data_IF_631776786689
#
_entry.id   IF_631776786689
#
_cell.length_a   1.000
_cell.length_b   1.000
_cell.length_c   1.000
_cell.angle_alpha   90.00
_cell.angle_beta   90.00
_cell.angle_gamma   90.00
#
_symmetry.space_group_name_H-M   'P 1'
#
loop_
_entity.id
_entity.type
_entity.pdbx_description
1 polymer ?
#
# COMPACT_ATOMS: atom_id res chain seq x y z
N UNK A 1 2.90 6.76 -6.20
CA UNK A 1 2.03 6.01 -6.10
C UNK A 1 2.23 4.30 -6.09
N UNK A 2 1.73 3.65 -5.36
CA UNK A 2 2.49 2.20 -5.08
C UNK A 2 1.47 1.24 -6.00
N UNK A 3 1.93 0.87 -7.27
CA UNK A 3 1.04 -0.41 -8.43
C UNK A 3 0.34 -1.21 -7.18
N UNK A 4 -0.85 -1.44 -8.36
CA UNK A 4 -1.67 -2.15 -7.48
C UNK A 4 -0.99 -3.89 -7.70
N UNK A 5 -0.24 -4.40 -8.53
CA UNK A 5 0.88 -5.15 -8.46
C UNK A 5 1.60 -5.23 -7.06
N UNK A 6 2.35 -4.75 -6.69
CA UNK A 6 3.02 -4.55 -5.94
C UNK A 6 2.17 -4.72 -4.08
N UNK A 7 1.41 -4.03 -4.10
CA UNK A 7 0.14 -4.01 -3.29
C UNK A 7 -0.05 -4.72 -3.04
N UNK A 8 -0.61 -5.71 -3.94
CA UNK A 8 -1.34 -7.42 -3.74
C UNK A 8 -0.04 -8.26 -3.42
N UNK A 9 1.05 -8.17 -3.50
CA UNK A 9 2.40 -9.03 -3.37
C UNK A 9 2.52 -8.47 -1.87
N UNK A 10 2.60 -7.40 -1.42
CA UNK A 10 2.80 -6.83 0.39
C UNK A 10 1.70 -7.51 1.05
N UNK A 11 0.49 -7.56 0.47
CA UNK A 11 -0.71 -8.20 1.31
C UNK A 11 -0.43 -9.74 1.71
N UNK A 12 -0.48 -9.99 0.17
CA UNK A 12 0.39 -11.67 0.47
C UNK A 12 0.97 -12.10 1.29
N UNK A 13 2.40 -11.58 1.60
CA UNK A 13 3.42 -11.30 2.30
C UNK A 13 2.91 -11.49 3.82
N UNK A 14 2.20 -10.55 4.20
CA UNK A 14 1.54 -10.06 5.50
C UNK A 14 0.66 -11.42 5.72
N UNK A 15 -0.47 -11.58 4.88
CA UNK A 15 -1.10 -12.67 5.68
C UNK A 15 -0.24 -13.88 5.54
N UNK A 16 0.67 -14.25 4.59
CA UNK A 16 1.62 -15.01 5.01
C UNK A 16 2.20 -15.50 5.86
N UNK A 17 2.73 -14.57 6.51
CA UNK A 17 3.30 -14.21 8.16
C UNK A 17 2.47 -14.69 9.02
N UNK A 18 1.29 -13.72 9.05
CA UNK A 18 0.35 -14.82 10.12
C UNK A 18 -0.19 -16.01 9.69
N UNK A 19 -0.14 -16.51 9.15
CA UNK A 19 -0.39 -18.20 8.89
C UNK A 19 -2.27 -18.28 8.45
N UNK A 20 -2.29 -19.66 9.11
CA UNK A 20 -3.44 -20.61 8.84
C UNK A 20 -4.79 -19.44 9.00
N UNK A 21 -5.55 -18.99 8.23
CA UNK A 21 -6.62 -18.64 8.47
C UNK A 21 -6.67 -16.76 8.54
N UNK A 22 -5.81 -16.22 8.28
CA UNK A 22 -5.19 -14.72 8.47
C UNK A 22 -6.05 -13.84 7.13
N UNK A 23 -6.65 -14.94 6.13
CA UNK A 23 -7.66 -14.01 5.02
C UNK A 23 -9.32 -14.40 5.28
N UNK A 24 -9.23 -14.95 6.26
CA UNK A 24 -10.89 -15.57 6.74
C UNK A 24 -10.90 -14.09 7.95
N UNK A 25 -9.70 -13.73 8.64
CA UNK A 25 -9.31 -12.47 9.35
C UNK A 25 -9.89 -11.00 9.06
N UNK A 26 -8.97 -10.88 7.69
CA UNK A 26 -8.85 -9.80 7.16
C UNK A 26 -10.24 -9.91 6.43
N UNK A 27 -10.88 -10.98 5.79
CA UNK A 27 -12.16 -10.41 5.57
C UNK A 27 -13.26 -9.80 6.30
N UNK A 28 -13.18 -10.52 7.43
CA UNK A 28 -14.25 -9.84 8.62
C UNK A 28 -14.27 -8.63 8.78
N UNK A 29 -12.69 -8.55 8.94
CA UNK A 29 -12.00 -7.10 9.28
C UNK A 29 -12.51 -5.68 8.26
N UNK A 30 -12.45 -6.17 6.94
CA UNK A 30 -13.57 -5.50 5.79
C UNK A 30 -14.90 -5.43 5.72
N UNK A 31 -15.26 -6.67 6.44
CA UNK A 31 -16.83 -6.21 6.58
C UNK A 31 -17.16 -7.36 4.67
N UNK A 32 -16.41 -8.07 4.25
CA UNK A 32 -16.47 -8.56 3.43
C UNK A 32 -16.21 -9.96 3.05
N UNK A 33 -16.80 -10.60 1.62
CA UNK A 33 -16.57 -12.56 1.77
C UNK A 33 -15.28 -13.05 1.72
N UNK A 34 -15.11 -13.66 1.67
CA UNK A 34 -13.52 -14.59 2.07
C UNK A 34 -13.19 -14.58 0.45
N UNK A 35 -13.88 -15.20 -0.37
CA UNK A 35 -13.71 -15.15 -1.81
C UNK A 35 -13.17 -13.94 -2.68
N UNK A 36 -14.02 -12.86 -1.87
CA UNK A 36 -13.30 -11.11 -2.65
C UNK A 36 -11.74 -11.45 -2.01
N UNK A 37 -11.38 -11.56 -1.00
CA UNK A 37 -9.66 -11.10 -0.30
C UNK A 37 -8.69 -12.43 -1.40
N UNK A 38 -9.32 -13.58 -1.86
CA UNK A 38 -8.65 -14.42 -3.07
C UNK A 38 -8.32 -13.41 -4.13
N UNK A 39 -9.81 -12.57 -4.58
CA UNK A 39 -9.40 -12.09 -6.26
C UNK A 39 -8.57 -10.78 -5.78
N UNK A 40 -8.77 -10.15 -4.25
CA UNK A 40 -8.01 -8.94 -4.26
C UNK A 40 -6.32 -9.27 -4.40
N UNK A 41 -5.75 -10.24 -3.98
CA UNK A 41 -4.39 -10.61 -4.00
C UNK A 41 -3.88 -11.47 -4.80
N UNK A 42 -4.95 -11.48 -5.55
CA UNK A 42 -4.46 -13.00 -7.14
C UNK A 42 -3.42 -12.42 -7.90
N UNK A 43 -2.80 -12.58 -8.37
CA UNK A 43 -1.61 -12.30 -9.21
C UNK A 43 -1.74 -12.91 -10.43
N UNK A 44 -2.28 -13.96 -11.09
CA UNK A 44 -2.83 -14.34 -12.87
C UNK A 44 -4.00 -13.88 -12.98
N UNK A 45 -3.42 -12.75 -14.09
CA UNK A 45 -4.26 -12.16 -14.96
C UNK A 45 -5.57 -13.19 -15.44
N UNK A 46 -5.02 -14.71 -15.79
CA UNK A 46 -6.44 -15.18 -16.41
C UNK A 46 -7.70 -16.11 -15.28
N UNK A 47 -7.41 -15.54 -14.08
CA UNK A 47 -8.11 -15.82 -12.88
C UNK A 47 -9.42 -14.39 -12.68
N UNK A 48 -10.06 -14.71 -11.78
CA UNK A 48 -10.55 -13.23 -11.44
C UNK A 48 -9.85 -12.45 -10.29
N UNK A 49 -9.52 -11.10 -10.72
CA UNK A 49 -8.55 -10.28 -10.03
C UNK A 49 -9.47 -8.81 -9.64
N UNK A 50 -9.21 -7.90 -8.83
CA UNK A 50 -9.60 -6.70 -9.10
C UNK A 50 -8.74 -5.97 -8.21
N UNK A 51 -8.90 -4.48 -8.12
CA UNK A 51 -7.97 -3.81 -7.60
C UNK A 51 -8.25 -3.23 -6.14
N UNK A 52 -7.71 -2.99 -5.31
CA UNK A 52 -7.75 -3.07 -3.82
C UNK A 52 -7.93 -1.07 -3.78
N UNK A 53 -9.19 -0.77 -3.11
CA UNK A 53 -9.74 0.59 -3.47
C UNK A 53 -8.84 1.35 -2.09
N UNK A 54 -8.71 2.84 -2.07
CA UNK A 54 -8.26 3.52 -1.16
C UNK A 54 -8.58 3.08 0.27
N UNK A 55 -9.47 3.49 0.02
CA UNK A 55 -10.17 2.90 2.24
C UNK A 55 -10.20 1.47 2.14
N UNK A 56 -10.69 0.66 1.36
CA UNK A 56 -9.70 -0.56 1.85
C UNK A 56 -8.43 -0.48 2.33
N UNK A 57 -7.63 -0.09 1.52
CA UNK A 57 -6.10 0.33 1.39
C UNK A 57 -5.85 1.01 3.12
N UNK A 58 -6.53 1.28 3.65
CA UNK A 58 -6.10 2.32 4.70
C UNK A 58 -6.79 1.17 6.08
N UNK A 59 -7.96 0.43 5.72
CA UNK A 59 -8.15 -0.65 6.89
C UNK A 59 -7.26 -1.73 6.47
N UNK A 60 -6.95 -2.03 5.87
CA UNK A 60 -5.81 -3.11 5.24
C UNK A 60 -4.44 -3.04 5.80
N UNK A 61 -3.91 -1.53 5.92
CA UNK A 61 -2.93 -1.33 6.95
C UNK A 61 -3.17 -1.00 8.58
N UNK A 62 -4.55 -0.75 8.60
CA UNK A 62 -4.99 -0.96 10.20
C UNK A 62 -4.85 -2.32 11.16
N UNK A 63 -5.39 -3.13 10.16
CA UNK A 63 -5.06 -4.43 10.26
C UNK A 63 -4.02 -5.07 10.24
N UNK A 64 -2.87 -4.92 9.85
CA UNK A 64 -1.22 -5.25 9.76
C UNK A 64 -0.42 -4.08 10.84
N UNK A 65 -1.18 -2.81 11.27
CA UNK A 65 -0.77 -2.48 12.17
C UNK A 65 1.07 -1.68 12.01
N UNK A 66 2.11 -2.15 12.10
CA UNK A 66 3.38 -1.64 12.08
C UNK A 66 3.47 -1.67 10.65
N UNK A 67 3.04 -2.58 9.63
CA UNK A 67 3.63 -2.76 8.28
C UNK A 67 2.89 -2.08 7.01
N UNK A 68 3.79 -1.40 6.33
CA UNK A 68 3.47 -0.36 5.28
C UNK A 68 3.58 -1.20 3.90
N UNK A 69 2.74 -0.95 3.28
CA UNK A 69 3.11 -1.49 1.38
C UNK A 69 4.20 -0.69 1.13
N UNK A 70 4.65 0.45 1.74
CA UNK A 70 5.67 1.60 1.43
C UNK A 70 6.84 1.12 1.98
N UNK A 71 7.37 0.04 1.52
CA UNK A 71 9.31 -0.67 1.55
C UNK A 71 9.79 0.61 1.31
N UNK A 72 10.13 1.51 2.30
CA UNK A 72 11.61 1.98 1.82
C UNK A 72 11.91 2.66 3.50
N UNK A 73 13.23 2.93 3.37
CA UNK A 73 13.49 3.83 4.59
C UNK A 73 12.95 5.21 4.37
N UNK A 74 12.17 5.62 4.53
CA UNK A 74 11.70 7.04 4.53
C UNK A 74 12.22 7.47 6.12
N UNK A 75 12.74 8.20 6.13
CA UNK A 75 13.18 8.95 7.84
C UNK A 75 11.63 9.15 8.35
N UNK A 76 11.12 8.75 9.72
CA UNK A 76 9.73 9.04 10.11
C UNK A 76 9.80 10.51 10.19
N UNK A 77 10.75 11.26 10.03
CA UNK A 77 11.20 12.49 9.95
C UNK A 77 10.63 13.17 8.85
N UNK A 78 10.58 12.54 7.48
CA UNK A 78 10.84 13.09 6.44
C UNK A 78 8.71 13.07 6.32
N UNK A 79 8.22 11.55 6.28
CA UNK A 79 6.33 11.75 6.59
C UNK A 79 5.73 12.49 7.38
N UNK A 80 6.50 12.90 8.90
CA UNK A 80 5.94 13.60 9.22
C UNK A 80 6.01 15.29 8.81
N UNK A 81 7.36 15.43 8.59
CA UNK A 81 7.79 16.90 8.06
C UNK A 81 6.64 17.22 7.06
N UNK A 82 6.49 16.31 6.11
CA UNK A 82 5.61 16.53 4.82
C UNK A 82 4.21 16.92 5.14
N UNK A 83 4.09 16.10 6.42
CA UNK A 83 1.98 15.90 6.87
C UNK A 83 1.92 17.09 7.17
N UNK A 84 2.98 17.85 8.36
CA UNK A 84 2.95 19.28 8.55
C UNK A 84 3.07 20.37 7.32
N UNK A 85 3.40 20.11 6.49
CA UNK A 85 3.67 21.03 5.71
C UNK A 85 2.40 21.76 4.71
N UNK A 86 2.14 23.36 4.26
CA UNK A 86 0.97 23.34 3.74
C UNK A 86 1.16 22.99 2.04
N UNK A 87 -0.01 23.19 1.51
CA UNK A 87 -0.24 22.74 -0.34
C UNK A 87 0.67 23.42 -0.78
N UNK A 88 1.18 24.71 -0.74
CA UNK A 88 2.57 25.53 -1.42
C UNK A 88 3.84 25.01 -1.12
N UNK A 89 3.95 24.40 0.23
CA UNK A 89 5.22 23.79 0.84
C UNK A 89 5.63 22.11 0.21
N UNK A 90 4.49 21.55 0.16
CA UNK A 90 4.46 20.11 -0.70
C UNK A 90 4.09 19.96 -1.95
N UNK A 91 4.11 21.00 -2.24
CA UNK A 91 4.50 21.41 -3.87
C UNK A 91 5.86 21.45 -4.20
N UNK A 92 6.72 22.42 -3.60
CA UNK A 92 7.59 22.53 -3.68
C UNK A 92 8.77 21.31 -3.78
N UNK A 93 8.62 20.36 -2.33
CA UNK A 93 9.11 19.17 -2.05
C UNK A 93 8.87 18.43 -3.51
N UNK A 94 7.69 18.41 -4.03
CA UNK A 94 6.95 17.42 -5.49
C UNK A 94 8.05 17.84 -6.92
N UNK A 95 8.25 19.52 -6.66
CA UNK A 95 8.98 19.71 -7.55
C UNK A 95 10.29 19.24 -8.07
N UNK A 96 11.05 19.66 -6.44
CA UNK A 96 12.44 19.25 -6.21
C UNK A 96 12.43 18.05 -6.15
N UNK A 97 11.80 16.44 -5.98
CA UNK A 97 12.09 15.51 -5.98
C UNK A 97 12.05 15.09 -7.63
N UNK A 98 10.86 15.49 -8.42
CA UNK A 98 10.60 15.53 -9.90
C UNK A 98 12.53 16.49 -10.58
N UNK A 99 12.80 16.84 -9.76
CA UNK A 99 14.02 17.75 -10.54
C UNK A 99 15.39 16.74 -10.56
N UNK A 100 15.31 15.91 -9.29
CA UNK A 100 16.24 14.88 -8.91
C UNK A 100 16.31 13.90 -9.58
N UNK A 101 15.59 13.48 -9.44
CA UNK A 101 14.79 12.39 -10.59
C UNK A 101 15.50 12.47 -12.50
N UNK A 102 15.11 13.95 -12.64
CA UNK A 102 15.46 13.88 -14.40
C UNK A 102 16.83 13.98 -14.47
N UNK A 103 17.55 14.60 -13.64
CA UNK A 103 18.81 14.93 -13.79
C UNK A 103 19.60 13.71 -13.63
N UNK A 104 19.03 12.19 -13.04
CA UNK A 104 19.40 11.21 -12.41
C UNK A 104 19.49 9.94 -13.79
N UNK A 105 18.80 10.65 -14.53
CA UNK A 105 18.37 9.59 -15.71
C UNK A 105 18.58 10.64 -17.39
N UNK A 106 19.66 11.69 -17.36
CA UNK A 106 20.10 12.13 -17.91
C UNK A 106 21.67 12.00 -17.77
#
# INVERSE_FOLDING_TARGET
MIRQKELKIWIKKELDKMGRGSQAKLAAHLGIRRPAISNMINLNTNRETRDIKADELVKIMEFFKDSSPISGSYSDDFLYLYSQANDSEKKIVEDLLKSLLAARNS
#
